data_IF_597279527537
#
_entry.id   IF_597279527537
#
_cell.length_a   1.000
_cell.length_b   1.000
_cell.length_c   1.000
_cell.angle_alpha   90.00
_cell.angle_beta   90.00
_cell.angle_gamma   90.00
#
_symmetry.space_group_name_H-M   'P 1'
#
loop_
_entity.id
_entity.type
_entity.pdbx_description
1 polymer ?
#
# COMPACT_ATOMS: atom_id res chain seq x y z
N UNK A 1 -6.09 15.84 -1.10
CA UNK A 1 -5.90 15.61 0.44
C UNK A 1 -6.74 16.29 0.93
N UNK A 2 -7.08 17.52 0.41
CA UNK A 2 -7.88 18.36 1.15
C UNK A 2 -9.01 18.07 1.51
N UNK A 3 -9.58 17.70 0.36
CA UNK A 3 -11.17 16.75 0.54
C UNK A 3 -11.57 16.53 1.40
N UNK A 4 -10.20 15.08 1.89
CA UNK A 4 -10.78 13.68 2.55
C UNK A 4 -10.42 14.06 3.81
N UNK A 5 -9.81 15.56 4.59
CA UNK A 5 -9.46 16.58 5.72
C UNK A 5 -11.07 16.71 5.98
N UNK A 6 -11.28 17.39 5.14
CA UNK A 6 -12.59 17.83 5.24
C UNK A 6 -14.06 17.11 5.44
N UNK A 7 -14.16 16.16 5.32
CA UNK A 7 -15.65 14.98 4.91
C UNK A 7 -15.02 14.15 6.33
N UNK A 8 -13.57 14.16 6.26
CA UNK A 8 -13.48 13.02 7.73
C UNK A 8 -13.97 13.85 8.77
N UNK A 9 -14.39 14.82 9.45
CA UNK A 9 -14.74 15.63 10.52
C UNK A 9 -16.41 14.85 10.33
N UNK A 10 -17.29 14.33 9.27
CA UNK A 10 -18.14 14.47 9.10
C UNK A 10 -18.50 12.59 9.18
N UNK A 11 -17.37 12.23 8.49
CA UNK A 11 -17.42 10.59 8.69
C UNK A 11 -16.79 9.72 10.19
N UNK A 12 -16.17 10.93 10.33
CA UNK A 12 -15.50 9.67 12.10
C UNK A 12 -15.77 10.42 13.12
N UNK A 13 -17.30 12.33 12.89
CA UNK A 13 -17.78 12.57 13.91
C UNK A 13 -16.10 13.45 14.91
N UNK A 14 -16.63 14.00 16.04
CA UNK A 14 -15.86 15.11 16.53
C UNK A 14 -14.70 14.05 17.56
N UNK A 15 -14.06 13.32 17.19
CA UNK A 15 -13.53 12.12 17.84
C UNK A 15 -12.14 12.79 18.90
N UNK A 16 -13.13 14.04 20.19
CA UNK A 16 -11.91 13.74 20.99
C UNK A 16 -10.76 13.12 21.51
N UNK A 17 -10.46 11.89 20.85
CA UNK A 17 -9.94 10.95 21.66
C UNK A 17 -8.75 10.74 20.45
N UNK A 18 -7.72 9.99 20.87
CA UNK A 18 -6.27 9.21 20.16
C UNK A 18 -6.47 8.19 19.54
N UNK A 19 -7.59 7.57 20.05
CA UNK A 19 -8.19 6.12 19.35
C UNK A 19 -8.62 6.47 17.60
N UNK A 20 -9.26 7.25 17.41
CA UNK A 20 -9.55 7.63 15.75
C UNK A 20 -8.32 7.59 15.53
N UNK A 21 -7.09 8.23 14.81
CA UNK A 21 -6.03 8.50 14.19
C UNK A 21 -5.51 7.07 14.64
N UNK A 22 -5.72 6.43 15.08
CA UNK A 22 -4.39 5.42 15.84
C UNK A 22 -5.22 3.99 15.27
N UNK A 23 -6.87 4.47 15.36
CA UNK A 23 -7.88 3.19 14.24
C UNK A 23 -6.97 2.93 12.70
N UNK A 24 -7.38 4.26 12.50
CA UNK A 24 -7.10 4.55 10.65
C UNK A 24 -5.42 4.41 10.56
N UNK A 25 -4.45 4.62 11.10
CA UNK A 25 -2.97 3.69 10.81
C UNK A 25 -2.84 3.04 11.00
N UNK A 26 -4.04 2.06 11.75
CA UNK A 26 -3.68 0.37 11.74
C UNK A 26 -4.23 -0.46 10.45
N UNK A 27 -5.22 -0.02 10.52
CA UNK A 27 -6.20 -0.25 9.14
C UNK A 27 -5.66 -0.25 8.10
N UNK A 28 -5.03 1.23 8.20
CA UNK A 28 -3.67 1.42 6.73
C UNK A 28 -2.46 0.64 7.03
N UNK A 29 -1.90 0.40 7.63
CA UNK A 29 -0.86 -0.77 7.76
C UNK A 29 -1.17 -2.59 7.54
N UNK A 30 -2.40 -2.93 8.61
CA UNK A 30 -3.19 -3.81 7.89
C UNK A 30 -3.14 -4.18 6.26
N UNK A 31 -3.92 -3.08 5.63
CA UNK A 31 -3.60 -3.17 4.07
C UNK A 31 -2.31 -3.62 3.25
N UNK A 32 -1.88 -2.87 3.43
CA UNK A 32 -0.09 -2.57 3.82
C UNK A 32 0.63 -3.87 3.81
N UNK A 33 0.15 -4.36 5.62
CA UNK A 33 0.96 -5.89 5.77
C UNK A 33 -0.16 -7.02 4.96
N UNK A 34 -1.20 -6.84 4.47
CA UNK A 34 -1.68 -7.85 3.25
C UNK A 34 -1.19 -7.88 1.76
N UNK A 35 -0.88 -6.75 1.65
CA UNK A 35 -0.39 -6.80 0.14
C UNK A 35 1.03 -6.92 -0.11
N UNK A 36 2.17 -6.17 0.98
CA UNK A 36 2.93 -6.88 0.74
C UNK A 36 3.60 -8.39 1.33
N UNK A 37 2.69 -8.80 2.13
CA UNK A 37 2.32 -10.37 2.21
C UNK A 37 2.20 -11.38 0.94
N UNK A 38 1.46 -10.86 0.16
CA UNK A 38 1.02 -10.88 -1.31
C UNK A 38 1.77 -11.06 -2.22
N UNK A 39 2.93 -9.83 -2.20
CA UNK A 39 3.92 -9.76 -3.08
C UNK A 39 5.23 -10.16 -2.57
N UNK A 40 5.65 -10.59 -1.21
CA UNK A 40 6.35 -11.10 -0.71
C UNK A 40 6.32 -13.10 -0.72
N UNK A 41 5.09 -13.34 -0.65
CA UNK A 41 4.70 -14.74 0.09
C UNK A 41 5.07 -15.91 -1.17
N UNK A 42 4.55 -15.18 -2.32
CA UNK A 42 4.74 -15.88 -3.84
C UNK A 42 6.27 -16.06 -3.85
N UNK A 43 7.60 -15.40 -3.69
CA UNK A 43 8.72 -15.22 -4.61
C UNK A 43 9.42 -16.27 -3.20
N UNK A 44 9.03 -16.07 -1.63
CA UNK A 44 9.36 -16.62 -0.65
C UNK A 44 9.27 -18.14 -0.78
N UNK A 45 8.05 -18.54 -1.11
CA UNK A 45 7.57 -20.08 -1.68
C UNK A 45 8.54 -20.44 -2.77
N UNK A 46 8.74 -19.66 -3.74
CA UNK A 46 9.57 -19.93 -4.93
C UNK A 46 11.16 -20.25 -4.44
N UNK A 47 11.23 -19.15 -3.53
CA UNK A 47 13.27 -19.53 -2.74
C UNK A 47 13.29 -20.79 -2.17
N UNK A 48 12.32 -20.68 -1.02
CA UNK A 48 12.40 -22.33 -0.94
C UNK A 48 12.74 -23.51 -1.67
N UNK A 49 11.66 -23.23 -2.61
CA UNK A 49 11.99 -24.51 -3.83
C UNK A 49 13.34 -24.52 -4.66
N UNK A 50 14.48 -23.38 -3.82
CA UNK A 50 15.81 -23.64 -4.92
C UNK A 50 15.35 -22.60 -5.97
N UNK A 51 14.71 -22.14 -6.43
CA UNK A 51 14.85 -21.08 -7.80
C UNK A 51 15.11 -19.54 -7.68
N UNK A 52 16.23 -19.52 -6.91
CA UNK A 52 16.27 -18.11 -6.58
C UNK A 52 16.26 -16.74 -7.38
N UNK A 53 16.76 -17.31 -9.08
CA UNK A 53 16.54 -16.29 -9.54
C UNK A 53 15.28 -15.62 -10.21
N UNK A 54 14.32 -16.53 -9.98
CA UNK A 54 12.35 -16.58 -10.41
C UNK A 54 12.11 -15.88 -9.49
N UNK A 55 12.01 -15.96 -7.96
CA UNK A 55 11.96 -15.23 -7.02
C UNK A 55 12.00 -13.55 -7.17
N UNK A 56 13.79 -13.34 -7.66
CA UNK A 56 13.55 -11.77 -7.58
C UNK A 56 12.80 -11.31 -8.76
N UNK A 57 12.60 -12.33 -9.75
CA UNK A 57 12.34 -11.55 -10.68
C UNK A 57 10.97 -11.27 -11.05
N UNK A 58 10.27 -12.21 -10.16
CA UNK A 58 8.69 -11.76 -10.04
C UNK A 58 8.46 -10.76 -9.19
N UNK A 59 9.49 -10.44 -7.96
CA UNK A 59 9.15 -9.48 -6.84
C UNK A 59 9.62 -8.45 -7.78
N UNK A 60 10.82 -7.96 -8.27
CA UNK A 60 10.98 -7.32 -9.33
C UNK A 60 9.93 -6.42 -10.24
N UNK A 61 9.52 -7.28 -11.12
CA UNK A 61 7.96 -7.54 -12.04
C UNK A 61 6.47 -6.48 -11.01
N UNK A 62 6.85 -7.35 -10.26
CA UNK A 62 5.49 -6.74 -9.38
C UNK A 62 5.98 -5.19 -8.51
N UNK A 63 7.31 -4.86 -8.16
CA UNK A 63 7.93 -3.60 -7.41
C UNK A 63 7.59 -2.61 -8.76
N UNK A 64 8.67 -2.87 -10.06
CA UNK A 64 8.37 -1.95 -11.28
C UNK A 64 6.85 -1.65 -11.66
N UNK A 65 5.91 -3.04 -11.73
CA UNK A 65 4.47 -2.40 -11.85
C UNK A 65 4.08 -1.63 -10.99
N UNK A 66 3.90 -1.67 -10.04
CA UNK A 66 3.50 -0.70 -8.78
C UNK A 66 4.24 0.64 -9.16
N UNK A 67 5.43 0.65 -9.07
CA UNK A 67 6.68 2.29 -9.54
C UNK A 67 5.73 2.46 -10.50
N UNK A 68 5.58 1.84 -11.83
CA UNK A 68 4.80 2.61 -12.47
C UNK A 68 3.34 3.31 -12.79
N UNK A 69 2.85 2.68 -12.09
CA UNK A 69 1.50 2.92 -11.44
C UNK A 69 1.64 4.31 -11.03
N UNK A 70 2.46 4.15 -9.82
CA UNK A 70 2.76 4.82 -8.64
C UNK A 70 3.62 6.34 -9.79
N UNK A 71 4.08 6.54 -10.85
CA UNK A 71 4.66 7.43 -11.58
C UNK A 71 3.19 8.02 -12.75
N UNK A 72 2.60 7.08 -13.12
CA UNK A 72 1.32 7.75 -13.81
C UNK A 72 0.48 8.28 -12.64
N UNK A 73 0.10 7.92 -11.62
CA UNK A 73 -0.32 8.78 -10.60
C UNK A 73 -0.52 10.31 -10.50
N UNK A 74 1.08 10.20 -10.24
CA UNK A 74 2.04 11.44 -9.81
C UNK A 74 1.59 12.32 -11.03
N UNK A 75 2.06 11.69 -12.33
CA UNK A 75 2.15 12.65 -13.44
C UNK A 75 0.59 13.43 -13.56
N UNK A 76 -0.41 12.55 -13.54
CA UNK A 76 -1.77 12.51 -13.61
C UNK A 76 -2.17 13.56 -12.71
N UNK A 77 -1.87 13.61 -11.52
CA UNK A 77 -1.77 15.21 -10.37
C UNK A 77 -1.25 16.36 -10.74
N UNK A 78 -0.04 16.00 -11.22
CA UNK A 78 0.50 17.38 -11.71
C UNK A 78 0.22 18.08 -12.80
N UNK A 79 -0.30 16.92 -14.02
CA UNK A 79 -1.12 17.58 -14.84
C UNK A 79 -2.76 18.33 -15.00
N UNK A 80 -3.42 17.88 -14.01
CA UNK A 80 -4.82 18.20 -13.37
C UNK A 80 -4.81 19.13 -12.40
#
# INVERSE_FOLDING_TARGET
MAWLMFNASSIFGQIKSFWGPAALLLLFVLSATIVGALVLGRPIYIYLNGQKIEAIKLLAYTIGCLFIITIITFLVIVIV
#
